data_IF_033502951364
#
_entry.id   IF_033502951364
#
_cell.length_a   1.000
_cell.length_b   1.000
_cell.length_c   1.000
_cell.angle_alpha   90.00
_cell.angle_beta   90.00
_cell.angle_gamma   90.00
#
_symmetry.space_group_name_H-M   'P 1'
#
loop_
_entity.id
_entity.type
_entity.pdbx_description
1 polymer ?
#
# COMPACT_ATOMS: atom_id res chain seq x y z
N UNK A 1 -11.26 -0.57 8.08
CA UNK A 1 -10.55 0.69 8.39
C UNK A 1 -11.64 1.91 8.10
N UNK A 2 -11.15 3.00 8.76
CA UNK A 2 -11.93 4.27 8.44
C UNK A 2 -10.78 4.75 7.82
N UNK A 3 -10.94 5.38 6.76
CA UNK A 3 -10.00 6.42 5.79
C UNK A 3 -9.00 7.50 6.17
N UNK A 4 -9.70 7.95 7.65
CA UNK A 4 -8.77 9.05 8.68
C UNK A 4 -7.58 8.47 8.68
N UNK A 5 -7.22 6.84 9.28
CA UNK A 5 -6.16 5.81 9.48
C UNK A 5 -4.76 6.36 8.55
N UNK A 6 -5.27 6.28 7.10
CA UNK A 6 -4.17 6.12 6.20
C UNK A 6 -4.05 8.05 6.24
N UNK A 7 -4.80 8.98 6.47
CA UNK A 7 -4.45 10.54 6.06
C UNK A 7 -3.51 10.54 6.98
N UNK A 8 -3.50 9.88 8.36
CA UNK A 8 -2.74 10.44 9.38
C UNK A 8 -0.84 9.93 8.99
N UNK A 9 -0.94 8.55 8.45
CA UNK A 9 0.07 8.41 7.87
C UNK A 9 0.88 9.00 6.49
N UNK A 10 0.35 9.51 5.84
CA UNK A 10 0.21 10.85 4.43
C UNK A 10 1.03 12.04 5.31
N UNK A 11 0.37 12.55 6.29
CA UNK A 11 0.10 13.97 6.83
C UNK A 11 1.28 13.73 7.79
N UNK A 12 1.86 13.00 8.51
CA UNK A 12 2.71 12.97 9.29
C UNK A 12 3.94 12.37 9.32
N UNK A 13 4.19 11.52 7.96
CA UNK A 13 5.36 11.18 7.41
C UNK A 13 5.48 11.81 5.91
N UNK A 14 4.79 12.67 5.62
CA UNK A 14 5.27 13.25 4.57
C UNK A 14 5.56 12.30 2.95
N UNK A 15 4.45 11.13 3.25
CA UNK A 15 4.87 10.30 2.35
C UNK A 15 3.88 10.93 1.17
N UNK A 16 4.77 10.37 -0.17
CA UNK A 16 4.44 10.90 -1.03
C UNK A 16 3.25 9.60 -1.63
N UNK A 17 2.89 9.50 -1.99
CA UNK A 17 1.43 8.44 -2.43
C UNK A 17 2.48 7.46 -4.03
N UNK A 18 2.80 8.21 -4.68
CA UNK A 18 3.63 7.82 -5.54
C UNK A 18 5.15 7.38 -5.39
N UNK A 19 5.44 7.57 -4.09
CA UNK A 19 6.60 7.25 -3.48
C UNK A 19 6.60 5.87 -2.47
N UNK A 20 5.43 5.31 -2.23
CA UNK A 20 5.04 4.40 -1.24
C UNK A 20 4.24 3.17 -1.70
N UNK A 21 4.42 2.31 -1.19
CA UNK A 21 3.75 0.97 -1.16
C UNK A 21 3.17 0.32 0.40
N UNK A 22 1.66 0.35 0.44
CA UNK A 22 0.76 -0.32 0.91
C UNK A 22 0.81 -1.66 0.77
N UNK A 23 1.12 -2.59 2.02
CA UNK A 23 1.32 -4.16 1.97
C UNK A 23 -0.03 -4.69 3.15
N UNK A 24 -0.79 -5.14 2.67
CA UNK A 24 -1.76 -5.62 3.74
C UNK A 24 -2.33 -6.68 3.37
N UNK A 25 -2.75 -7.68 4.23
CA UNK A 25 -3.74 -9.00 3.66
C UNK A 25 -5.27 -8.96 3.81
N UNK A 26 -5.28 -7.83 4.34
CA UNK A 26 -6.79 -7.60 4.07
C UNK A 26 -7.51 -6.58 2.97
N UNK A 27 -7.98 -7.48 2.05
CA UNK A 27 -8.67 -6.69 0.48
C UNK A 27 -9.21 -5.29 0.86
N UNK A 28 -9.77 -5.30 1.61
CA UNK A 28 -10.87 -3.49 2.44
C UNK A 28 -9.80 -2.93 2.47
N UNK A 29 -8.50 -2.93 2.84
CA UNK A 29 -8.14 -2.24 3.13
C UNK A 29 -6.76 -1.56 2.35
N UNK A 30 -6.57 -2.52 1.11
CA UNK A 30 -6.09 -2.38 0.19
C UNK A 30 -7.00 -1.69 -1.08
N UNK A 31 -8.30 -2.27 -0.86
CA UNK A 31 -9.09 -1.59 -2.09
C UNK A 31 -9.38 0.26 -1.47
N UNK A 32 -9.52 0.23 0.01
CA UNK A 32 -9.30 1.67 0.54
C UNK A 32 -8.07 2.61 0.23
N UNK A 33 -6.94 2.04 0.32
CA UNK A 33 -5.26 3.06 0.09
C UNK A 33 -5.51 2.73 -1.21
N UNK A 34 -5.93 1.88 -2.49
CA UNK A 34 -6.30 2.67 -3.64
C UNK A 34 -6.71 4.08 -3.85
N UNK A 35 -8.10 3.71 -3.55
CA UNK A 35 -8.70 5.18 -3.68
C UNK A 35 -8.05 6.51 -2.67
N UNK A 36 -7.37 6.16 -2.19
CA UNK A 36 -6.20 7.53 -1.72
C UNK A 36 -5.45 7.64 -2.43
N UNK A 37 -5.34 6.97 -3.87
CA UNK A 37 -4.16 7.11 -4.63
C UNK A 37 -2.83 6.33 -4.13
N UNK A 38 -2.68 5.51 -3.25
CA UNK A 38 -1.55 5.02 -2.92
C UNK A 38 -1.09 3.49 -3.82
N UNK A 39 0.27 3.37 -4.15
CA UNK A 39 0.46 1.77 -4.59
C UNK A 39 -0.05 0.79 -3.53
N UNK A 40 -1.19 0.42 -3.86
CA UNK A 40 -1.20 -1.15 -2.48
C UNK A 40 -1.69 -2.69 -3.02
N UNK A 41 -1.00 -3.49 -2.35
CA UNK A 41 -0.14 -4.97 -2.67
C UNK A 41 -1.20 -5.51 -1.50
N UNK A 42 -1.78 -6.64 -2.29
CA UNK A 42 -2.46 -7.32 -1.29
C UNK A 42 -1.88 -8.57 -1.11
N UNK A 43 -1.62 -9.06 0.09
CA UNK A 43 -0.33 -9.60 0.80
C UNK A 43 -0.66 -11.13 0.40
N UNK A 44 -0.68 -12.16 -0.06
CA UNK A 44 -1.96 -13.82 -0.29
C UNK A 44 0.08 -14.99 0.11
N UNK A 45 0.99 -14.75 -0.10
CA UNK A 45 2.34 -15.21 0.11
C UNK A 45 3.48 -14.21 -0.23
N UNK A 46 4.56 -14.86 0.39
CA UNK A 46 6.38 -13.89 0.03
C UNK A 46 6.21 -14.10 -1.60
N UNK A 47 5.93 -15.48 -2.15
CA UNK A 47 6.77 -15.39 -3.49
C UNK A 47 5.66 -14.35 -4.32
N UNK A 48 4.33 -14.44 -3.91
CA UNK A 48 3.66 -13.47 -4.64
C UNK A 48 4.65 -11.88 -4.25
N UNK A 49 4.40 -11.78 -3.18
CA UNK A 49 4.54 -10.24 -2.92
C UNK A 49 6.17 -9.88 -3.65
N UNK A 50 6.97 -10.81 -3.54
CA UNK A 50 8.46 -10.60 -4.40
C UNK A 50 8.16 -10.46 -5.59
N UNK A 51 7.32 -10.61 -6.43
CA UNK A 51 6.98 -10.39 -8.02
C UNK A 51 6.17 -9.07 -7.98
N UNK A 52 5.80 -9.25 -7.16
CA UNK A 52 4.87 -7.47 -6.88
C UNK A 52 5.90 -6.34 -6.76
N UNK A 53 6.64 -6.67 -5.69
CA UNK A 53 8.07 -5.79 -5.43
C UNK A 53 9.13 -5.43 -6.58
N UNK A 54 9.03 -6.49 -7.53
CA UNK A 54 10.16 -6.64 -8.61
C UNK A 54 9.32 -5.85 -9.77
N UNK A 55 8.18 -5.99 -9.94
CA UNK A 55 7.15 -4.93 -10.97
C UNK A 55 7.36 -3.64 -10.51
N UNK A 56 7.43 -2.90 -9.40
CA UNK A 56 7.67 -1.93 -8.97
C UNK A 56 9.21 -1.45 -8.99
N UNK A 57 9.67 -2.21 -9.25
CA UNK A 57 11.69 -2.21 -9.29
C UNK A 57 12.09 -1.42 -7.76
N UNK A 58 11.53 -2.00 -6.66
CA UNK A 58 11.64 -1.86 -5.35
C UNK A 58 12.93 -2.78 -4.91
N UNK A 59 13.29 -4.31 -5.22
CA UNK A 59 14.13 -4.98 -4.72
C UNK A 59 14.59 -5.87 -6.39
#
# INVERSE_FOLDING_TARGET
PEAAFFQILFDRYEVKPEDAVFIDDNLRNVEASKKLGLNAILFTSAEELEKELKKLELI
#
